data_IF_640083290805
#
_entry.id   IF_640083290805
#
_cell.length_a   1.000
_cell.length_b   1.000
_cell.length_c   1.000
_cell.angle_alpha   90.00
_cell.angle_beta   90.00
_cell.angle_gamma   90.00
#
_symmetry.space_group_name_H-M   'P 1'
#
loop_
_entity.id
_entity.type
_entity.pdbx_description
1 polymer ?
#
# COMPACT_ATOMS: atom_id res chain seq x y z
N UNK A 1 4.34 2.27 7.50
CA UNK A 1 5.31 2.38 8.43
C UNK A 1 6.20 3.63 8.42
N UNK A 2 5.40 4.82 7.29
CA UNK A 2 5.93 6.50 7.44
C UNK A 2 4.19 7.34 7.41
N UNK A 3 4.36 8.17 8.33
CA UNK A 3 3.57 8.83 9.13
C UNK A 3 3.44 10.38 9.09
N UNK A 4 2.42 10.87 8.65
CA UNK A 4 2.19 12.52 8.67
C UNK A 4 2.30 13.19 9.74
N UNK A 5 2.33 14.00 10.01
CA UNK A 5 2.46 14.63 11.65
C UNK A 5 1.12 14.35 11.82
N UNK A 6 -0.16 14.92 11.52
CA UNK A 6 -1.39 13.87 12.11
C UNK A 6 -2.00 12.28 12.36
N UNK A 7 -0.62 11.49 11.81
CA UNK A 7 -0.22 10.08 12.08
C UNK A 7 -0.04 9.87 12.95
N UNK A 8 0.92 10.38 14.09
CA UNK A 8 1.82 10.08 15.22
C UNK A 8 1.42 9.58 16.49
N UNK A 9 -0.02 9.60 16.56
CA UNK A 9 -0.86 8.89 17.54
C UNK A 9 -0.61 9.27 18.67
N UNK A 10 -0.05 10.74 19.18
CA UNK A 10 0.56 11.19 20.14
C UNK A 10 1.74 10.78 20.74
N UNK A 11 2.70 10.64 19.83
CA UNK A 11 3.96 10.28 19.94
C UNK A 11 4.75 11.58 19.35
N UNK A 12 4.47 12.52 19.65
CA UNK A 12 5.13 13.81 18.94
C UNK A 12 6.18 14.10 19.43
N UNK A 13 6.55 13.39 20.90
CA UNK A 13 8.30 14.17 21.77
C UNK A 13 9.17 12.59 21.33
N UNK A 14 8.50 11.70 20.30
CA UNK A 14 9.52 10.34 20.13
C UNK A 14 10.56 11.02 18.92
N UNK A 15 11.76 10.60 19.09
CA UNK A 15 12.60 11.13 17.90
C UNK A 15 12.53 10.38 16.75
N UNK A 16 12.39 11.21 15.71
CA UNK A 16 12.04 10.89 14.57
C UNK A 16 12.58 11.49 12.89
N UNK A 17 12.57 11.18 11.78
CA UNK A 17 13.33 11.59 11.07
C UNK A 17 12.48 12.34 9.92
N UNK A 18 11.76 13.47 9.07
CA UNK A 18 12.08 13.16 7.78
C UNK A 18 12.18 12.64 6.75
N UNK A 19 11.30 11.36 6.25
CA UNK A 19 11.42 10.66 5.26
C UNK A 19 11.06 10.98 3.91
N UNK A 20 10.55 12.43 3.83
CA UNK A 20 9.42 12.56 2.42
C UNK A 20 9.65 14.14 2.88
N UNK A 21 9.83 14.82 1.40
CA UNK A 21 9.68 16.21 1.08
C UNK A 21 8.97 16.38 -0.02
N UNK A 22 7.41 17.34 -0.12
CA UNK A 22 7.08 17.82 -0.99
C UNK A 22 6.45 19.50 -1.00
N UNK A 23 6.98 19.64 -2.42
CA UNK A 23 7.18 21.31 -2.74
C UNK A 23 8.13 22.01 -1.53
N UNK A 24 9.27 21.39 -0.92
CA UNK A 24 10.29 21.91 0.37
C UNK A 24 9.61 21.61 1.66
N UNK A 25 8.82 21.40 1.69
CA UNK A 25 8.09 21.13 3.11
C UNK A 25 8.10 19.51 3.46
N UNK A 26 8.31 19.36 4.67
CA UNK A 26 8.89 17.99 5.04
C UNK A 26 7.65 17.20 5.44
N UNK A 27 6.74 16.09 4.85
CA UNK A 27 5.85 15.31 4.83
C UNK A 27 5.50 14.24 5.47
N UNK A 28 6.37 13.54 5.36
CA UNK A 28 6.05 11.96 6.10
C UNK A 28 7.58 11.60 7.34
N UNK A 29 7.24 10.92 7.95
CA UNK A 29 8.55 10.67 8.62
C UNK A 29 8.57 9.39 9.51
N UNK A 30 9.75 8.62 9.78
CA UNK A 30 9.96 7.96 10.51
C UNK A 30 10.17 7.93 12.00
N UNK A 31 10.36 7.05 13.04
CA UNK A 31 11.14 7.07 13.89
C UNK A 31 12.82 6.74 13.57
N UNK A 32 13.28 7.18 14.50
CA UNK A 32 14.99 7.14 14.57
C UNK A 32 15.34 5.01 14.59
N UNK A 33 14.42 4.19 15.49
CA UNK A 33 14.23 3.29 16.08
C UNK A 33 13.83 2.45 14.70
N UNK A 34 12.64 2.84 14.01
CA UNK A 34 12.42 2.58 12.90
C UNK A 34 13.11 2.19 11.65
N UNK A 35 13.69 3.58 11.77
CA UNK A 35 14.84 3.69 10.52
C UNK A 35 16.02 2.58 10.31
N UNK A 36 16.59 2.60 11.83
CA UNK A 36 16.81 1.49 12.42
C UNK A 36 17.10 0.09 11.31
N UNK A 37 15.74 -0.36 12.21
CA UNK A 37 15.16 -1.73 12.28
C UNK A 37 14.91 -2.02 10.74
N UNK A 38 14.32 -1.25 9.84
CA UNK A 38 14.40 -1.47 8.56
C UNK A 38 15.61 -1.79 7.63
N UNK A 39 16.60 -1.06 8.04
CA UNK A 39 17.76 -0.88 7.22
C UNK A 39 18.44 -2.59 7.85
N UNK A 40 18.32 -2.54 9.05
CA UNK A 40 19.05 -4.43 9.49
C UNK A 40 18.32 -5.41 8.76
N UNK A 41 17.00 -5.11 8.94
CA UNK A 41 16.12 -6.12 7.66
C UNK A 41 16.17 -6.20 6.56
N UNK A 42 16.28 -5.09 6.24
CA UNK A 42 16.81 -5.15 4.48
C UNK A 42 17.95 -5.43 4.07
N UNK A 43 19.09 -5.55 4.95
CA UNK A 43 20.29 -6.18 5.04
C UNK A 43 20.00 -7.67 4.86
N UNK A 44 19.06 -8.11 5.54
CA UNK A 44 19.33 -9.63 5.90
C UNK A 44 18.52 -10.53 5.43
N UNK A 45 17.30 -9.88 4.82
CA UNK A 45 15.86 -10.18 3.80
C UNK A 45 15.76 -9.56 2.55
N UNK A 46 15.24 -10.19 1.81
CA UNK A 46 14.05 -9.55 0.76
C UNK A 46 13.41 -8.53 1.22
N UNK A 47 13.11 -7.04 1.14
CA UNK A 47 12.33 -6.28 1.49
C UNK A 47 11.51 -6.06 0.34
N UNK A 48 10.29 -5.48 0.24
CA UNK A 48 9.69 -5.66 -0.97
C UNK A 48 8.88 -3.83 -0.71
N UNK A 49 9.33 -2.74 -0.45
CA UNK A 49 8.26 -1.98 -0.51
C UNK A 49 7.10 -2.24 -1.06
N UNK A 50 5.75 -2.19 -0.28
CA UNK A 50 4.42 -2.33 -1.42
C UNK A 50 3.61 -0.72 -0.76
N UNK A 51 2.93 -0.10 -2.06
CA UNK A 51 2.17 0.96 -1.92
C UNK A 51 1.80 1.11 -2.80
N UNK A 52 0.02 1.98 -2.56
CA UNK A 52 -0.66 2.62 -3.35
C UNK A 52 -0.23 3.84 -4.05
N UNK A 53 0.95 4.81 -3.91
CA UNK A 53 1.44 5.49 -4.15
C UNK A 53 2.10 5.22 -5.76
N UNK A 54 1.94 6.89 -6.48
CA UNK A 54 2.52 6.46 -7.53
C UNK A 54 3.61 6.48 -7.41
N UNK A 55 4.51 5.77 -8.73
CA UNK A 55 5.85 6.15 -8.78
C UNK A 55 6.66 6.97 -8.57
N UNK A 56 6.16 8.32 -8.92
CA UNK A 56 6.49 10.05 -8.44
C UNK A 56 6.67 10.06 -6.85
N UNK A 57 5.31 9.79 -6.38
CA UNK A 57 5.07 9.93 -5.01
C UNK A 57 6.10 8.98 -3.93
N UNK A 58 6.17 7.46 -4.92
CA UNK A 58 7.15 6.65 -3.92
C UNK A 58 8.86 7.18 -4.35
N UNK A 59 9.27 7.31 -5.38
CA UNK A 59 10.81 8.16 -5.47
C UNK A 59 10.93 9.45 -4.66
N UNK A 60 9.63 10.12 -4.43
CA UNK A 60 10.54 11.14 -3.21
C UNK A 60 10.39 10.44 -2.24
N UNK A 61 10.07 9.28 -1.63
CA UNK A 61 10.55 8.86 0.08
C UNK A 61 12.03 8.36 0.24
N UNK A 62 12.72 9.14 0.76
CA UNK A 62 14.06 8.35 1.21
C UNK A 62 14.15 7.24 2.22
N UNK A 63 13.23 6.71 1.51
CA UNK A 63 13.21 5.18 2.28
C UNK A 63 14.20 3.98 3.18
N UNK A 64 14.39 4.28 4.05
CA UNK A 64 15.54 3.51 4.84
C UNK A 64 15.89 2.13 4.03
N UNK A 65 17.13 1.72 4.14
CA UNK A 65 17.41 0.29 3.06
C UNK A 65 17.71 0.51 1.86
N UNK A 66 17.10 1.24 1.02
CA UNK A 66 17.55 1.39 -0.52
C UNK A 66 18.97 1.20 -1.05
N UNK A 67 19.35 0.84 -2.02
CA UNK A 67 18.48 0.38 -3.14
C UNK A 67 17.49 -0.73 -3.23
N UNK A 68 16.36 -0.47 -3.68
CA UNK A 68 15.18 -1.75 -3.27
C UNK A 68 15.41 -2.60 -4.66
N UNK A 69 16.16 -4.38 -4.40
CA UNK A 69 15.52 -4.94 -6.11
C UNK A 69 14.32 -5.05 -6.20
N UNK A 70 12.89 -4.98 -5.26
CA UNK A 70 11.42 -4.62 -5.90
C UNK A 70 11.25 -3.63 -4.98
N UNK A 71 10.74 -2.75 -6.09
CA UNK A 71 9.20 -2.33 -5.04
C UNK A 71 8.09 -2.11 -5.68
N UNK A 72 6.49 -2.29 -5.20
CA UNK A 72 5.50 -1.69 -5.56
C UNK A 72 4.49 -1.23 -5.53
N UNK A 73 4.35 -0.32 -6.82
CA UNK A 73 3.77 1.34 -6.29
C UNK A 73 2.20 0.69 -7.39
N UNK A 74 1.45 1.76 -7.52
CA UNK A 74 -0.10 2.14 -7.73
C UNK A 74 -1.41 0.71 -7.04
N UNK A 75 -0.79 0.70 -6.28
CA UNK A 75 -1.55 -1.02 -5.83
C UNK A 75 -0.98 -2.33 -6.63
N UNK A 76 0.17 -2.54 -7.14
CA UNK A 76 0.38 -3.65 -7.61
C UNK A 76 0.45 -3.14 -8.94
N UNK A 77 -0.16 -1.90 -9.52
CA UNK A 77 -0.28 -1.77 -11.29
C UNK A 77 1.62 -1.17 -11.74
N UNK A 78 2.52 -1.28 -10.99
CA UNK A 78 3.43 -0.99 -11.21
C UNK A 78 4.66 -1.83 -10.03
N UNK A 79 5.65 -2.44 -10.78
CA UNK A 79 6.64 -3.59 -10.27
C UNK A 79 7.84 -2.61 -10.51
N UNK A 80 8.92 -2.27 -9.68
CA UNK A 80 10.17 -1.19 -9.72
C UNK A 80 11.71 -2.86 -9.74
N UNK A 81 11.79 -2.33 -10.57
CA UNK A 81 13.23 -3.47 -10.51
C UNK A 81 14.74 -2.19 -10.24
N UNK A 82 15.29 -2.01 -9.52
CA UNK A 82 16.31 -1.39 -9.11
C UNK A 82 15.74 -0.16 -9.29
N UNK A 83 14.68 0.20 -8.76
CA UNK A 83 14.02 1.76 -9.23
C UNK A 83 13.19 2.02 -10.32
N UNK A 84 13.41 1.04 -11.35
CA UNK A 84 13.08 1.33 -12.94
C UNK A 84 11.85 0.53 -13.26
N UNK A 85 10.55 1.13 -14.02
CA UNK A 85 9.51 0.96 -13.45
C UNK A 85 9.72 -0.55 -15.02
N UNK A 86 9.13 -1.54 -14.32
CA UNK A 86 8.77 -2.80 -15.39
C UNK A 86 8.06 -2.72 -16.49
N UNK A 87 8.28 -2.99 -18.00
CA UNK A 87 7.49 -2.57 -18.53
C UNK A 87 6.65 -3.70 -18.85
N UNK A 88 6.89 -4.83 -18.91
CA UNK A 88 6.51 -6.72 -19.32
C UNK A 88 5.54 -6.64 -17.75
N UNK A 89 5.70 -6.06 -16.39
CA UNK A 89 4.43 -5.88 -15.90
C UNK A 89 3.46 -5.36 -16.10
N UNK A 90 3.96 -4.11 -16.49
CA UNK A 90 2.38 -3.20 -16.78
C UNK A 90 1.83 -3.36 -18.12
N UNK A 91 2.41 -4.41 -18.91
CA UNK A 91 1.26 -4.56 -20.42
C UNK A 91 1.00 -5.69 -19.59
N UNK A 92 1.30 -6.57 -18.59
CA UNK A 92 0.20 -7.53 -18.30
C UNK A 92 -0.66 -7.01 -17.48
N UNK A 93 -0.36 -5.77 -16.85
CA UNK A 93 -1.74 -5.33 -15.96
C UNK A 93 -2.19 -4.70 -17.09
N UNK A 94 -2.28 -3.77 -17.94
CA UNK A 94 -2.84 -3.40 -18.84
C UNK A 94 -3.72 -4.29 -20.07
N UNK A 95 -3.75 -5.33 -20.21
CA UNK A 95 -4.30 -6.44 -20.59
C UNK A 95 -5.44 -7.20 -19.90
N UNK A 96 -4.90 -6.99 -18.69
CA UNK A 96 -6.05 -7.77 -17.60
C UNK A 96 -7.00 -6.62 -17.38
N UNK A 97 -7.10 -5.62 -17.41
CA UNK A 97 -8.24 -4.14 -17.26
C UNK A 97 -8.65 -4.14 -18.29
N UNK A 98 -7.76 -4.14 -19.64
CA UNK A 98 -8.68 -3.66 -20.66
C UNK A 98 -9.23 -5.30 -20.95
N UNK A 99 -9.37 -6.00 -20.60
CA UNK A 99 -10.41 -7.80 -20.45
C UNK A 99 -10.99 -7.71 -19.30
N UNK A 100 -11.36 -7.03 -18.48
CA UNK A 100 -11.80 -7.68 -17.33
C UNK A 100 -13.30 -6.57 -17.09
N UNK A 101 -13.12 -5.16 -17.23
CA UNK A 101 -14.24 -4.34 -17.54
C UNK A 101 -14.09 -2.86 -17.98
N UNK A 102 -14.36 -1.94 -17.88
CA UNK A 102 -14.44 -0.74 -18.35
C UNK A 102 -13.43 0.16 -18.05
N UNK A 103 -13.13 0.91 -19.17
CA UNK A 103 -11.99 1.64 -19.04
C UNK A 103 -11.61 2.40 -18.42
N UNK A 104 -10.35 3.19 -18.04
CA UNK A 104 -10.37 4.29 -16.68
C UNK A 104 -11.03 5.39 -17.44
N UNK A 105 -10.81 6.00 -18.67
CA UNK A 105 -11.75 6.85 -19.43
C UNK A 105 -13.05 7.35 -18.99
N UNK A 106 -13.84 5.98 -19.21
CA UNK A 106 -15.40 5.83 -19.02
C UNK A 106 -15.38 6.13 -17.51
N UNK A 107 -15.01 4.87 -16.78
CA UNK A 107 -15.09 5.43 -15.36
C UNK A 107 -14.86 6.53 -14.84
N UNK A 108 -13.67 7.15 -15.42
CA UNK A 108 -13.44 8.58 -15.01
C UNK A 108 -14.71 9.59 -15.31
N UNK A 109 -15.13 9.55 -16.70
CA UNK A 109 -15.95 10.13 -17.10
C UNK A 109 -17.49 10.04 -16.04
N UNK A 110 -17.88 8.75 -15.99
CA UNK A 110 -19.09 8.31 -15.25
C UNK A 110 -18.59 9.02 -13.60
N UNK A 111 -17.45 8.95 -13.01
CA UNK A 111 -17.51 9.73 -11.22
C UNK A 111 -17.34 11.05 -11.57
N UNK A 112 -16.85 11.61 -12.51
CA UNK A 112 -16.89 13.39 -12.89
C UNK A 112 -18.54 13.61 -12.82
N UNK A 113 -19.23 13.03 -13.29
CA UNK A 113 -20.91 13.19 -13.46
C UNK A 113 -21.75 12.91 -12.04
N UNK A 114 -21.14 12.19 -11.09
CA UNK A 114 -21.35 11.80 -9.72
C UNK A 114 -21.03 12.97 -8.74
N UNK A 115 -20.10 13.79 -9.19
CA UNK A 115 -19.40 14.66 -7.97
C UNK A 115 -19.75 16.15 -8.23
N UNK A 116 -19.07 16.68 -7.63
CA UNK A 116 -19.52 18.38 -7.26
C UNK A 116 -18.73 18.61 -6.08
N UNK A 117 -18.05 20.34 -6.51
CA UNK A 117 -16.97 20.73 -5.61
C UNK A 117 -17.39 21.42 -4.36
N UNK A 118 -18.57 20.86 -3.81
CA UNK A 118 -18.54 21.54 -2.55
C UNK A 118 -18.24 20.00 -1.69
N UNK A 119 -17.60 19.01 -2.19
CA UNK A 119 -17.11 17.95 -0.98
C UNK A 119 -16.47 17.47 -1.81
N UNK A 120 -15.54 17.18 -3.18
CA UNK A 120 -14.71 17.17 -3.78
C UNK A 120 -13.84 18.28 -4.28
N UNK A 121 -12.65 18.22 -3.40
CA UNK A 121 -11.55 18.82 -3.65
C UNK A 121 -10.22 19.23 -5.07
N UNK A 122 -10.04 17.54 -5.37
CA UNK A 122 -9.57 17.57 -6.62
C UNK A 122 -10.01 16.06 -6.80
N UNK A 123 -10.33 15.90 -8.67
CA UNK A 123 -9.92 14.44 -9.05
C UNK A 123 -8.85 14.77 -9.13
N UNK A 124 -7.52 13.19 -9.62
CA UNK A 124 -6.67 12.48 -10.28
C UNK A 124 -6.71 11.46 -10.68
N UNK A 125 -5.76 10.95 -11.73
CA UNK A 125 -5.56 9.72 -12.54
C UNK A 125 -4.16 9.61 -11.83
N UNK A 126 -4.00 8.10 -11.58
CA UNK A 126 -2.65 7.95 -11.21
C UNK A 126 -1.79 7.06 -11.62
N UNK A 127 -0.80 7.71 -12.32
CA UNK A 127 0.15 6.07 -13.46
C UNK A 127 -0.95 5.34 -14.74
N UNK A 128 -1.92 6.31 -15.37
CA UNK A 128 -2.86 5.99 -16.04
C UNK A 128 -3.90 4.80 -15.88
N UNK A 129 -3.45 4.41 -15.12
CA UNK A 129 -4.28 3.04 -14.13
C UNK A 129 -5.49 3.02 -13.43
N UNK A 130 -6.09 4.35 -12.47
CA UNK A 130 -6.97 4.48 -11.95
C UNK A 130 -7.03 5.93 -11.30
N UNK A 131 -8.37 5.86 -10.79
CA UNK A 131 -8.36 7.57 -10.68
C UNK A 131 -8.94 7.43 -8.91
N UNK A 132 -8.30 8.37 -8.09
CA UNK A 132 -9.07 9.13 -6.80
C UNK A 132 -9.85 10.65 -6.30
N UNK A 133 -10.42 10.97 -5.98
CA UNK A 133 -10.84 11.85 -5.63
C UNK A 133 -10.38 12.17 -4.26
N UNK A 134 -10.02 13.77 -4.08
CA UNK A 134 -9.50 14.23 -2.64
C UNK A 134 -10.90 14.85 -1.92
N UNK A 135 -11.21 14.31 -1.14
CA UNK A 135 -12.84 14.96 -0.56
C UNK A 135 -12.66 15.70 0.82
N UNK A 136 -13.88 16.72 1.34
CA UNK A 136 -13.73 16.91 2.70
C UNK A 136 -14.60 15.59 3.41
N UNK A 137 -14.62 14.84 4.21
CA UNK A 137 -15.04 13.59 4.97
C UNK A 137 -16.48 13.85 5.25
N UNK A 138 -16.28 15.20 6.02
CA UNK A 138 -17.83 15.16 6.61
C UNK A 138 -18.70 15.98 5.61
N UNK A 139 -18.39 15.95 4.24
CA UNK A 139 -19.59 16.60 3.32
C UNK A 139 -19.83 15.78 2.11
N UNK A 140 -18.89 14.37 2.38
CA UNK A 140 -19.21 13.19 1.63
C UNK A 140 -21.15 13.16 1.55
N UNK A 141 -21.59 12.83 0.59
CA UNK A 141 -23.07 12.77 0.65
C UNK A 141 -23.03 11.33 1.18
N UNK A 142 -24.35 11.19 1.75
CA UNK A 142 -24.58 9.73 2.68
C UNK A 142 -24.89 8.78 1.25
N UNK A 143 -24.11 7.66 1.80
CA UNK A 143 -24.41 6.41 0.59
C UNK A 143 -23.55 6.88 -0.76
N UNK A 144 -23.05 7.86 -1.40
CA UNK A 144 -22.50 7.89 -2.01
C UNK A 144 -21.34 6.78 -2.70
N UNK A 145 -20.93 6.41 -1.39
CA UNK A 145 -18.96 5.51 -1.53
C UNK A 145 -20.11 4.06 -2.22
N UNK A 146 -21.35 3.69 -1.51
CA UNK A 146 -21.58 2.41 -1.47
C UNK A 146 -22.35 2.02 -2.55
N UNK A 147 -22.97 3.07 -3.01
CA UNK A 147 -23.42 3.41 -4.53
C UNK A 147 -22.21 3.62 -5.94
N UNK A 148 -21.11 4.13 -5.54
CA UNK A 148 -20.26 4.22 -6.23
C UNK A 148 -19.59 2.95 -6.31
N UNK A 149 -18.86 2.26 -5.60
CA UNK A 149 -19.39 0.85 -5.28
C UNK A 149 -19.53 -0.31 -6.20
N UNK A 150 -21.09 0.22 -5.80
CA UNK A 150 -21.94 -1.13 -6.89
C UNK A 150 -21.60 -0.87 -8.34
N UNK A 151 -21.84 0.15 -8.57
CA UNK A 151 -21.47 0.96 -9.94
C UNK A 151 -20.00 0.32 -10.74
N UNK A 152 -18.88 0.71 -9.79
CA UNK A 152 -17.70 0.13 -10.30
C UNK A 152 -17.66 -1.42 -10.09
N UNK A 153 -18.08 -1.98 -9.21
CA UNK A 153 -17.96 -3.63 -9.27
C UNK A 153 -18.45 -4.77 -10.63
N UNK A 154 -20.12 -3.64 -11.05
CA UNK A 154 -20.89 -3.95 -11.81
C UNK A 154 -19.94 -3.83 -13.22
N UNK A 155 -18.65 -3.35 -13.02
CA UNK A 155 -17.78 -2.70 -14.66
C UNK A 155 -16.22 -2.82 -14.41
N UNK A 156 -16.18 -3.99 -13.03
CA UNK A 156 -14.59 -4.75 -13.22
C UNK A 156 -14.15 -4.04 -12.04
N UNK A 157 -13.94 -2.90 -11.32
CA UNK A 157 -13.90 -2.18 -10.54
C UNK A 157 -14.12 -1.89 -9.42
N UNK A 158 -13.91 -1.30 -8.66
CA UNK A 158 -13.88 -1.28 -7.22
C UNK A 158 -13.84 -0.02 -6.24
N UNK A 159 -14.30 0.62 -5.50
CA UNK A 159 -14.26 1.89 -5.02
C UNK A 159 -13.90 1.29 -3.56
N UNK A 160 -13.25 2.27 -2.43
CA UNK A 160 -12.68 2.48 -1.04
C UNK A 160 -12.40 3.35 -0.94
N UNK A 161 -12.79 3.88 0.41
CA UNK A 161 -12.32 5.24 1.03
C UNK A 161 -11.57 5.60 1.81
N UNK A 162 -9.82 5.53 1.74
CA UNK A 162 -9.04 6.01 2.65
C UNK A 162 -9.12 7.00 3.19
N UNK A 163 -9.03 7.87 4.38
CA UNK A 163 -8.94 9.65 4.72
C UNK A 163 -9.93 10.31 4.16
N UNK A 164 -9.44 10.84 3.34
CA UNK A 164 -9.71 12.07 2.71
C UNK A 164 -9.62 11.46 0.96
N UNK A 165 -9.41 10.45 0.83
CA UNK A 165 -9.49 9.97 -0.57
C UNK A 165 -10.03 8.52 -0.40
N UNK A 166 -10.91 8.66 -1.82
CA UNK A 166 -11.63 7.98 -2.58
C UNK A 166 -11.53 7.51 -3.13
N UNK A 167 -10.71 6.32 -3.49
CA UNK A 167 -10.08 5.30 -4.39
C UNK A 167 -10.99 4.49 -5.34
N UNK A 168 -10.96 4.26 -6.75
CA UNK A 168 -11.53 3.87 -7.92
C UNK A 168 -10.59 2.83 -8.85
N UNK A 169 -10.73 2.02 -8.33
CA UNK A 169 -9.44 1.13 -8.76
C UNK A 169 -10.36 -0.11 -10.07
N UNK A 170 -9.31 -0.63 -10.51
CA UNK A 170 -9.95 -1.72 -11.57
C UNK A 170 -9.39 -2.72 -10.56
N UNK A 171 -9.97 -4.26 -10.52
CA UNK A 171 -10.09 -5.29 -9.66
C UNK A 171 -8.60 -6.26 -10.38
N UNK A 172 -8.22 -6.15 -11.23
CA UNK A 172 -6.88 -6.59 -11.90
C UNK A 172 -5.73 -5.49 -11.21
N UNK A 173 -6.03 -4.56 -10.83
CA UNK A 173 -5.19 -3.65 -9.98
C UNK A 173 -4.60 -4.00 -8.16
N UNK A 174 -4.21 -5.13 -7.56
CA UNK A 174 -4.19 -6.12 -6.75
C UNK A 174 -2.44 -5.60 -6.44
N UNK A 175 -2.10 -5.95 -4.80
CA UNK A 175 -1.18 -5.88 -4.21
C UNK A 175 -0.82 -6.95 -4.34
N UNK A 176 -1.49 -8.15 -3.89
CA UNK A 176 -1.09 -9.61 -3.87
C UNK A 176 -0.83 -9.83 -4.80
N UNK A 177 -1.31 -9.71 -6.01
CA UNK A 177 -1.16 -9.98 -7.57
C UNK A 177 0.37 -9.40 -7.91
N UNK A 178 0.69 -8.67 -7.63
CA UNK A 178 1.98 -8.18 -7.77
C UNK A 178 3.27 -8.76 -6.43
N UNK A 179 2.95 -8.97 -5.32
CA UNK A 179 3.90 -9.32 -4.61
C UNK A 179 3.74 -10.84 -4.62
N UNK A 180 3.11 -12.16 -5.46
CA UNK A 180 3.29 -13.30 -5.96
C UNK A 180 4.01 -12.93 -7.00
N UNK A 181 3.90 -12.39 -8.12
CA UNK A 181 5.00 -12.02 -9.00
C UNK A 181 6.38 -12.04 -9.05
N UNK A 182 6.68 -10.89 -7.93
CA UNK A 182 7.87 -10.71 -7.37
C UNK A 182 8.20 -11.92 -6.57
N UNK A 183 7.53 -12.52 -6.22
CA UNK A 183 7.99 -13.77 -4.74
C UNK A 183 8.11 -14.51 -6.35
N UNK A 184 7.38 -15.65 -7.60
CA UNK A 184 8.18 -16.44 -8.37
C UNK A 184 9.41 -15.50 -8.65
N UNK A 185 9.62 -14.22 -9.03
CA UNK A 185 10.71 -14.12 -9.85
C UNK A 185 11.86 -14.17 -9.20
N UNK A 186 11.76 -13.42 -7.84
CA UNK A 186 12.80 -14.04 -6.52
C UNK A 186 13.40 -15.76 -5.81
N UNK A 187 12.23 -16.10 -6.41
CA UNK A 187 12.20 -17.82 -6.36
C UNK A 187 12.93 -18.31 -7.65
N UNK A 188 12.58 -17.81 -9.07
CA UNK A 188 13.11 -18.46 -10.19
C UNK A 188 14.16 -18.13 -10.39
N UNK A 189 15.09 -16.80 -9.71
CA UNK A 189 15.94 -16.71 -9.83
C UNK A 189 17.27 -17.19 -8.80
N UNK A 190 16.72 -18.12 -7.89
CA UNK A 190 17.43 -18.93 -6.80
C UNK A 190 17.43 -17.39 -5.85
N UNK A 191 17.17 -16.66 -5.59
CA UNK A 191 16.82 -15.25 -4.20
C UNK A 191 16.45 -15.68 -3.33
N UNK A 192 15.02 -16.37 -3.62
CA UNK A 192 14.34 -17.21 -2.46
C UNK A 192 14.51 -18.87 -2.58
N UNK A 193 14.22 -19.81 -1.59
CA UNK A 193 14.54 -20.81 -1.87
C UNK A 193 12.67 -21.41 -1.86
N UNK A 194 12.33 -22.73 -2.73
CA UNK A 194 10.91 -22.28 -2.49
C UNK A 194 10.46 -23.25 -1.55
N UNK A 195 9.14 -22.47 -1.09
CA UNK A 195 8.67 -22.75 0.25
C UNK A 195 8.89 -21.61 1.29
N UNK A 196 10.04 -20.64 0.66
CA UNK A 196 10.32 -19.27 1.66
C UNK A 196 9.30 -18.51 2.63
N UNK A 197 8.78 -18.61 3.47
CA UNK A 197 8.11 -17.55 3.90
C UNK A 197 7.58 -16.28 3.59
N UNK A 198 6.43 -16.12 3.34
CA UNK A 198 6.13 -14.32 3.39
C UNK A 198 5.36 -14.21 4.55
N UNK A 199 5.92 -12.61 4.89
CA UNK A 199 5.71 -11.99 5.77
C UNK A 199 4.93 -10.78 5.23
N UNK A 200 3.73 -10.08 5.15
CA UNK A 200 3.45 -8.80 4.81
C UNK A 200 2.68 -7.68 6.32
N UNK A 201 2.34 -6.50 5.94
CA UNK A 201 2.30 -5.44 6.94
C UNK A 201 1.52 -4.66 5.69
N UNK A 202 0.15 -4.18 6.26
CA UNK A 202 -0.42 -3.27 5.65
C UNK A 202 -1.57 -2.88 7.03
N UNK A 203 -2.54 -0.93 6.32
CA UNK A 203 -3.28 -0.79 7.52
C UNK A 203 -4.58 -0.66 6.55
N UNK A 204 -4.72 -0.45 5.10
CA UNK A 204 -5.53 0.10 4.65
C UNK A 204 -6.61 -1.26 3.94
N UNK A 205 -7.84 -1.21 3.08
CA UNK A 205 -8.44 -2.07 3.08
C UNK A 205 -7.89 -2.64 1.55
N UNK A 206 -7.25 -1.90 0.90
CA UNK A 206 -6.44 -2.32 -0.24
C UNK A 206 -5.30 -3.39 0.26
N UNK A 207 -4.94 -3.59 1.26
CA UNK A 207 -3.69 -4.48 1.80
C UNK A 207 -4.81 -5.95 2.21
N UNK A 208 -6.19 -5.72 2.84
CA UNK A 208 -6.60 -6.76 3.21
C UNK A 208 -5.95 -8.44 2.35
N UNK A 209 -5.99 -8.66 1.11
CA UNK A 209 -5.81 -9.37 0.49
C UNK A 209 -4.63 -10.52 0.13
N UNK A 210 -3.46 -8.66 0.40
CA UNK A 210 -2.20 -9.42 0.36
C UNK A 210 -1.87 -9.82 1.63
N UNK A 211 -2.81 -9.31 2.92
CA UNK A 211 -2.74 -10.00 4.32
C UNK A 211 -2.69 -11.42 4.50
N UNK A 212 -3.97 -11.63 3.77
CA UNK A 212 -4.52 -12.60 3.73
C UNK A 212 -3.87 -14.04 2.99
N UNK A 213 -3.39 -13.64 1.84
CA UNK A 213 -2.18 -14.63 1.23
C UNK A 213 -0.74 -14.62 1.63
N UNK A 214 -0.40 -13.68 2.37
CA UNK A 214 0.80 -13.90 3.44
C UNK A 214 0.96 -15.18 4.51
N UNK A 215 2.18 -15.85 4.79
CA UNK A 215 2.36 -17.33 5.36
C UNK A 215 2.03 -16.50 6.70
N UNK A 216 2.12 -15.36 7.14
CA UNK A 216 2.21 -14.32 8.27
C UNK A 216 1.74 -12.81 8.11
N UNK A 217 0.97 -12.11 8.49
CA UNK A 217 0.45 -11.15 8.53
C UNK A 217 0.42 -10.18 9.72
N UNK A 218 0.95 -8.85 9.68
CA UNK A 218 0.59 -7.87 10.77
C UNK A 218 -0.33 -6.62 10.44
N UNK A 219 -1.05 -5.94 11.27
CA UNK A 219 -1.40 -4.57 11.06
C UNK A 219 -1.09 -3.94 12.18
N UNK A 220 -1.64 -2.68 11.96
CA UNK A 220 -1.21 -1.69 13.06
C UNK A 220 -3.32 -1.75 13.98
N UNK A 221 -2.97 -1.17 15.10
CA UNK A 221 -4.03 -0.79 15.85
C UNK A 221 -4.75 1.03 15.23
N UNK A 222 -4.83 1.07 14.10
CA UNK A 222 -5.72 2.11 13.64
C UNK A 222 -5.17 1.93 12.41
N UNK A 223 -6.46 2.86 11.63
CA UNK A 223 -5.95 3.11 9.85
C UNK A 223 -7.46 2.27 9.73
N UNK A 224 -7.59 1.95 7.83
CA UNK A 224 -8.83 1.37 7.61
C UNK A 224 -9.90 0.11 8.46
N UNK A 225 -8.16 -0.40 8.53
CA UNK A 225 -8.83 -2.18 8.47
C UNK A 225 -9.24 -2.24 10.31
N UNK A 226 -8.64 -1.46 10.77
CA UNK A 226 -8.99 -1.11 12.69
C UNK A 226 -10.32 -0.67 12.46
N UNK A 227 -10.71 -0.07 11.65
CA UNK A 227 -12.37 0.63 11.64
C UNK A 227 -13.21 -0.59 11.14
N UNK A 228 -12.50 -1.62 10.18
CA UNK A 228 -13.50 -2.89 9.74
C UNK A 228 -13.18 -3.84 10.24
N UNK A 229 -12.81 -3.46 11.89
CA UNK A 229 -12.74 -4.47 12.29
C UNK A 229 -12.01 -5.57 11.50
N UNK A 230 -11.34 -5.84 10.68
CA UNK A 230 -10.40 -6.87 10.17
C UNK A 230 -9.91 -7.84 11.01
N UNK A 231 -9.98 -8.81 10.44
CA UNK A 231 -9.32 -10.29 11.12
C UNK A 231 -8.97 -11.13 10.31
N UNK A 232 -7.70 -12.22 10.41
CA UNK A 232 -7.34 -13.47 9.49
C UNK A 232 -6.75 -14.31 10.45
N UNK A 233 -6.67 -15.42 10.16
CA UNK A 233 -6.19 -16.51 10.84
C UNK A 233 -4.73 -16.27 10.89
N UNK A 234 -4.04 -16.24 9.86
CA UNK A 234 -2.68 -15.39 9.52
C UNK A 234 -2.09 -14.17 10.28
N UNK A 235 -3.38 -13.12 11.06
CA UNK A 235 -3.10 -11.61 11.29
C UNK A 235 -2.64 -11.86 12.91
N UNK A 236 -1.52 -11.01 13.16
CA UNK A 236 -1.26 -9.62 14.20
C UNK A 236 -1.37 -8.55 14.25
N UNK A 237 -2.04 -8.30 15.58
CA UNK A 237 -2.68 -6.75 15.56
C UNK A 237 -1.71 -5.80 16.29
N UNK A 238 -1.08 -4.65 16.39
CA UNK A 238 -0.12 -4.07 17.21
C UNK A 238 -0.93 -3.77 18.37
N UNK A 239 0.18 -3.70 19.62
CA UNK A 239 -0.32 -2.95 20.31
C UNK A 239 -0.07 -1.22 20.37
N UNK A 240 0.54 -0.91 19.70
CA UNK A 240 0.79 0.56 19.30
C UNK A 240 -0.17 0.66 18.31
N UNK A 241 -0.17 2.17 18.15
CA UNK A 241 -0.44 3.07 17.26
C UNK A 241 -0.09 4.01 16.73
N UNK A 242 -0.47 5.31 15.43
CA UNK A 242 0.53 5.76 14.82
C UNK A 242 1.71 5.76 14.51
N UNK A 243 2.88 6.34 14.94
CA UNK A 243 4.16 6.05 14.53
C UNK A 243 5.04 4.95 15.03
N UNK A 244 4.46 4.45 16.17
CA UNK A 244 4.86 3.71 17.31
C UNK A 244 4.31 2.32 16.88
N UNK A 245 3.65 2.06 16.18
CA UNK A 245 3.45 0.90 15.30
C UNK A 245 3.93 0.77 14.54
N UNK A 246 4.93 1.38 13.81
CA UNK A 246 5.78 0.99 12.65
C UNK A 246 7.10 0.45 13.38
N UNK A 247 7.83 0.84 14.71
CA UNK A 247 8.50 0.27 15.58
C UNK A 247 8.14 -1.27 15.72
N UNK A 248 6.63 -1.22 16.50
CA UNK A 248 6.43 -2.61 16.61
C UNK A 248 6.28 -3.69 15.19
N UNK A 249 5.52 -3.11 14.67
CA UNK A 249 5.43 -3.75 12.98
C UNK A 249 6.98 -4.30 12.85
N UNK A 250 7.71 -3.99 12.48
CA UNK A 250 9.69 -4.01 12.02
C UNK A 250 9.70 -4.47 13.15
N UNK A 251 9.94 -4.67 14.49
CA UNK A 251 10.21 -5.59 15.25
C UNK A 251 9.61 -7.44 15.40
N UNK A 252 8.38 -7.49 15.00
CA UNK A 252 7.95 -8.13 14.22
C UNK A 252 8.03 -9.04 13.41
N UNK A 253 8.44 -8.25 11.98
CA UNK A 253 9.33 -8.84 11.04
C UNK A 253 10.38 -9.34 11.39
N UNK A 254 11.16 -8.91 12.37
CA UNK A 254 12.80 -8.97 12.54
C UNK A 254 12.24 -10.64 13.38
N UNK A 255 11.36 -10.66 14.67
CA UNK A 255 11.36 -11.63 15.31
C UNK A 255 10.80 -12.72 14.52
N UNK A 256 10.36 -12.82 12.94
CA UNK A 256 9.56 -13.51 12.33
C UNK A 256 10.42 -13.86 11.50
N UNK A 257 11.12 -13.49 10.43
CA UNK A 257 12.75 -14.00 9.84
C UNK A 257 13.50 -14.47 10.90
N UNK A 258 13.86 -14.36 12.32
CA UNK A 258 14.69 -15.48 13.24
C UNK A 258 13.86 -17.10 13.52
N UNK A 259 12.73 -16.68 13.25
CA UNK A 259 11.70 -17.85 13.98
C UNK A 259 12.07 -18.96 12.45
N UNK A 260 12.09 -18.00 11.25
CA UNK A 260 11.89 -19.03 9.79
C UNK A 260 13.38 -19.19 9.35
N UNK A 261 14.52 -18.94 10.03
CA UNK A 261 15.82 -19.17 9.92
C UNK A 261 16.24 -20.73 10.85
N UNK A 262 15.40 -20.90 11.77
CA UNK A 262 15.67 -22.16 12.91
C UNK A 262 15.35 -23.36 12.22
N UNK A 263 15.70 -24.46 11.81
CA UNK A 263 15.63 -25.80 11.04
C UNK A 263 14.38 -26.07 12.09
N UNK A 264 13.37 -26.56 11.85
CA UNK A 264 12.38 -27.33 12.87
C UNK A 264 13.39 -28.97 13.43
#
# INVERSE_FOLDING_TARGET
MIFSRNGFGGAEAVAKECVEYYEGEPLSYMTISAIAALRELAAGAPVIPTTTRTIEQFQRIALPGAPWRYAITSNGGNILVDGIPDPAWRVAIDDQVNASGAILADVGAELRSRIDDSWVTKYREADELFCYLVVRPDLVPAGFLAEWDTWCRANGWSASQQGRKIYTMPDAVCKSLAVAEVRRRLTGSGELSDGATLFTAGDGALDAEMLKAADAAIRPRHGELEELNFTAPNLTITTSSGILAGEEILGWFHAAAERATVPA
#
